data_IF_261106198998
#
_entry.id   IF_261106198998
#
_cell.length_a   1.000
_cell.length_b   1.000
_cell.length_c   1.000
_cell.angle_alpha   90.00
_cell.angle_beta   90.00
_cell.angle_gamma   90.00
#
_symmetry.space_group_name_H-M   'P 1'
#
loop_
_entity.id
_entity.type
_entity.pdbx_description
1 polymer ?
#
# COMPACT_ATOMS: atom_id res chain seq x y z
N UNK A 1 -8.64 16.60 -27.34
CA UNK A 1 -7.36 16.70 -27.90
C UNK A 1 -6.72 15.25 -27.09
N UNK A 2 -5.31 15.58 -27.62
CA UNK A 2 -4.18 14.56 -26.83
C UNK A 2 -4.45 14.59 -25.46
N UNK A 3 -3.95 15.63 -25.04
CA UNK A 3 -3.95 15.75 -23.71
C UNK A 3 -5.70 15.39 -22.55
N UNK A 4 -6.70 15.96 -23.34
CA UNK A 4 -7.82 15.34 -23.04
C UNK A 4 -8.11 13.60 -23.16
N UNK A 5 -7.43 13.03 -23.85
CA UNK A 5 -7.14 11.74 -24.07
C UNK A 5 -6.90 11.21 -22.91
N UNK A 6 -5.56 11.43 -22.88
CA UNK A 6 -4.21 11.19 -21.54
C UNK A 6 -4.95 11.08 -20.81
N UNK A 7 -6.03 12.08 -20.50
CA UNK A 7 -6.31 12.48 -18.84
C UNK A 7 -7.63 11.13 -18.40
N UNK A 8 -8.51 10.97 -19.95
CA UNK A 8 -9.55 10.24 -19.84
C UNK A 8 -9.06 8.55 -19.30
N UNK A 9 -7.25 8.58 -20.30
CA UNK A 9 -7.46 7.29 -19.94
C UNK A 9 -6.39 7.07 -18.34
N UNK A 10 -6.06 7.80 -17.93
CA UNK A 10 -5.79 7.80 -16.38
C UNK A 10 -6.56 7.62 -15.77
N UNK A 11 -7.80 8.72 -16.00
CA UNK A 11 -8.92 8.33 -14.81
C UNK A 11 -9.56 6.91 -14.79
N UNK A 12 -9.63 5.88 -16.13
CA UNK A 12 -9.66 4.85 -16.35
C UNK A 12 -8.96 3.91 -15.62
N UNK A 13 -7.53 4.12 -15.57
CA UNK A 13 -7.09 3.40 -15.43
C UNK A 13 -7.19 3.60 -13.69
N UNK A 14 -7.13 4.72 -12.90
CA UNK A 14 -7.52 4.79 -11.58
C UNK A 14 -8.96 4.05 -11.06
N UNK A 15 -10.08 4.05 -12.32
CA UNK A 15 -11.11 3.20 -11.52
C UNK A 15 -11.08 1.97 -11.48
N UNK A 16 -10.15 1.04 -12.67
CA UNK A 16 -9.78 -0.17 -11.87
C UNK A 16 -8.79 -0.25 -10.68
N UNK A 17 -7.73 0.85 -10.68
CA UNK A 17 -7.10 0.65 -9.23
C UNK A 17 -8.14 0.54 -7.89
N UNK A 18 -8.89 1.18 -8.33
CA UNK A 18 -10.08 1.54 -6.71
C UNK A 18 -10.70 0.29 -6.69
N UNK A 19 -11.28 -0.04 -7.46
CA UNK A 19 -11.94 -1.50 -7.78
C UNK A 19 -11.20 -2.85 -6.95
N UNK A 20 -9.87 -2.72 -7.41
CA UNK A 20 -8.83 -3.68 -6.33
C UNK A 20 -8.86 -3.19 -5.33
N UNK A 21 -8.74 -1.80 -4.36
CA UNK A 21 -8.28 -1.54 -3.38
C UNK A 21 -9.91 -1.42 -2.60
N UNK A 22 -10.84 -1.47 -3.09
CA UNK A 22 -12.01 -1.82 -2.53
C UNK A 22 -12.64 -3.19 -2.23
N UNK A 23 -12.21 -3.97 -3.12
CA UNK A 23 -12.33 -5.65 -2.54
C UNK A 23 -11.55 -6.00 -1.43
N UNK A 24 -10.15 -5.76 -1.88
CA UNK A 24 -9.07 -5.98 -1.00
C UNK A 24 -9.52 -5.20 0.61
N UNK A 25 -9.93 -3.89 0.67
CA UNK A 25 -10.29 -3.27 1.92
C UNK A 25 -11.73 -3.96 2.45
N UNK A 26 -12.40 -5.04 2.48
CA UNK A 26 -13.14 -5.88 2.76
C UNK A 26 -12.53 -7.29 3.50
N UNK A 27 -11.46 -7.42 3.50
CA UNK A 27 -11.11 -8.02 4.36
C UNK A 27 -10.94 -8.30 5.61
N UNK A 28 -10.94 -9.08 6.91
CA UNK A 28 -10.57 -8.67 8.17
C UNK A 28 -9.74 -8.23 8.77
N UNK A 29 -8.35 -8.04 8.08
CA UNK A 29 -7.38 -7.06 7.91
C UNK A 29 -7.11 -6.37 6.96
N UNK A 30 -7.68 -5.42 6.86
CA UNK A 30 -7.72 -4.59 5.57
C UNK A 30 -6.25 -3.96 5.33
N UNK A 31 -5.35 -3.88 6.15
CA UNK A 31 -3.99 -3.75 5.28
C UNK A 31 -3.59 -5.20 4.59
N UNK A 32 -3.49 -6.34 5.16
CA UNK A 32 -3.19 -7.14 3.97
C UNK A 32 -4.08 -7.25 2.92
N UNK A 33 -5.40 -7.36 3.22
CA UNK A 33 -6.35 -6.85 2.19
C UNK A 33 -5.85 -6.24 1.24
N UNK A 34 -5.51 -4.51 1.53
CA UNK A 34 -4.95 -3.52 0.41
C UNK A 34 -4.06 -4.06 -0.34
N UNK A 35 -2.95 -4.32 1.23
CA UNK A 35 -1.64 -4.34 0.33
C UNK A 35 -1.27 -5.83 -1.01
N UNK A 36 -2.08 -7.23 -0.49
CA UNK A 36 -2.57 -8.23 -1.67
C UNK A 36 -3.15 -7.25 -2.70
N UNK A 37 -4.16 -6.92 -2.86
CA UNK A 37 -4.71 -6.11 -3.97
C UNK A 37 -3.92 -5.13 -4.67
N UNK A 38 -3.46 -4.45 -4.09
CA UNK A 38 -2.20 -3.47 -4.93
C UNK A 38 -1.30 -4.10 -5.76
N UNK A 39 -0.78 -5.35 -5.05
CA UNK A 39 0.44 -6.56 -5.98
C UNK A 39 -0.58 -7.19 -6.96
N UNK A 40 -1.95 -7.07 -6.79
CA UNK A 40 -2.43 -8.26 -7.81
C UNK A 40 -2.43 -6.65 -8.83
N UNK A 41 -3.20 -6.01 -8.41
CA UNK A 41 -2.85 -4.86 -9.52
C UNK A 41 -2.17 -4.51 -10.50
N UNK A 42 -0.45 -5.05 -9.61
CA UNK A 42 0.43 -5.06 -10.31
C UNK A 42 0.76 -6.32 -11.01
N UNK A 43 0.03 -6.83 -10.54
CA UNK A 43 0.85 -8.55 -11.64
C UNK A 43 -0.87 -8.64 -12.94
N UNK A 44 -1.65 -8.01 -12.35
CA UNK A 44 -2.93 -8.14 -13.42
C UNK A 44 -2.47 -6.90 -14.42
N UNK A 45 -1.82 -5.84 -14.10
CA UNK A 45 -2.16 -4.67 -15.31
C UNK A 45 -0.54 -3.90 -14.84
N UNK A 46 0.44 -4.85 -14.96
CA UNK A 46 1.96 -4.10 -15.53
C UNK A 46 2.02 -2.71 -15.67
N UNK A 47 1.29 -2.42 -16.92
CA UNK A 47 1.83 -1.17 -17.42
C UNK A 47 0.98 0.01 -17.01
N UNK A 48 -0.31 -0.57 -16.32
CA UNK A 48 -1.27 0.59 -15.50
C UNK A 48 -0.43 0.41 -14.54
N UNK A 49 0.08 -0.16 -13.64
CA UNK A 49 0.75 0.08 -12.42
C UNK A 49 1.59 1.12 -12.42
N UNK A 50 2.53 0.47 -13.19
CA UNK A 50 3.54 1.85 -13.67
C UNK A 50 3.87 2.94 -13.99
N UNK A 51 2.09 3.15 -14.99
CA UNK A 51 1.68 4.74 -14.90
C UNK A 51 1.36 5.19 -13.96
N UNK A 52 0.72 4.29 -12.70
CA UNK A 52 0.19 5.25 -11.88
C UNK A 52 0.94 5.30 -10.51
N UNK A 53 2.05 4.54 -10.50
CA UNK A 53 2.69 4.60 -9.35
C UNK A 53 4.06 4.51 -9.47
N UNK A 54 4.94 4.28 -10.38
CA UNK A 54 6.41 4.44 -10.74
C UNK A 54 6.79 5.88 -12.03
N UNK A 55 5.97 6.57 -11.95
CA UNK A 55 6.15 8.05 -12.90
C UNK A 55 7.06 8.78 -11.82
N UNK A 56 7.59 9.92 -12.67
CA UNK A 56 8.46 10.58 -11.91
C UNK A 56 7.23 12.34 -11.26
N UNK A 57 6.93 11.82 -10.44
CA UNK A 57 5.80 12.18 -9.44
C UNK A 57 6.10 14.13 -8.51
N UNK A 58 7.90 13.34 -7.91
CA UNK A 58 8.36 14.32 -6.94
C UNK A 58 7.68 14.52 -5.69
N UNK A 59 6.80 14.12 -5.47
CA UNK A 59 5.88 14.30 -3.91
C UNK A 59 6.68 13.78 -2.85
N UNK A 60 6.76 14.73 -1.73
CA UNK A 60 6.94 14.11 -0.55
C UNK A 60 6.54 12.75 0.12
N UNK A 61 7.11 12.08 1.24
CA UNK A 61 6.29 11.17 1.70
C UNK A 61 4.88 11.65 2.31
N UNK A 62 4.87 13.02 3.04
CA UNK A 62 3.71 13.67 3.74
C UNK A 62 2.73 13.65 2.88
N UNK A 63 2.75 14.43 1.45
CA UNK A 63 2.10 14.60 0.81
C UNK A 63 1.47 13.41 -0.05
N UNK A 64 2.11 12.19 -0.18
CA UNK A 64 2.01 10.89 -0.57
C UNK A 64 0.96 10.25 0.79
N UNK A 65 0.81 10.08 1.94
CA UNK A 65 -0.03 10.16 2.73
C UNK A 65 -1.06 10.78 2.73
N UNK A 66 -1.12 12.30 2.21
CA UNK A 66 -2.26 13.13 2.43
C UNK A 66 -2.91 13.00 1.33
N UNK A 67 -2.78 13.00 0.39
CA UNK A 67 -3.19 12.49 -0.80
C UNK A 67 -3.92 11.04 -0.78
N UNK A 68 -3.54 9.92 0.33
CA UNK A 68 -3.92 8.44 -0.18
C UNK A 68 -5.43 8.62 0.68
N UNK A 69 -6.57 8.95 0.56
CA UNK A 69 -7.34 8.89 0.95
C UNK A 69 -8.48 7.40 1.56
N UNK A 70 -8.06 6.23 0.93
CA UNK A 70 -8.28 4.90 1.14
C UNK A 70 -7.17 4.07 2.22
N UNK A 71 -6.10 5.03 2.54
CA UNK A 71 -4.98 4.57 3.23
C UNK A 71 -5.23 5.14 4.43
N UNK A 72 -5.87 6.71 4.50
CA UNK A 72 -5.94 7.52 5.39
C UNK A 72 -7.81 7.10 6.60
N UNK A 73 -8.51 6.65 5.54
CA UNK A 73 -9.67 5.38 6.02
C UNK A 73 -8.97 4.54 6.85
N UNK A 74 -8.19 3.97 6.33
CA UNK A 74 -8.09 2.52 7.19
C UNK A 74 -7.06 3.16 8.40
N UNK A 75 -6.52 3.94 8.36
CA UNK A 75 -5.45 4.33 9.42
C UNK A 75 -6.46 5.29 10.42
N UNK A 76 -7.48 5.87 10.03
CA UNK A 76 -8.21 5.92 11.25
C UNK A 76 -9.75 4.90 11.61
N UNK A 77 -9.32 3.35 11.26
CA UNK A 77 -10.20 2.59 11.76
C UNK A 77 -8.40 1.99 12.49
N UNK A 78 -7.76 2.10 11.66
CA UNK A 78 -6.58 1.21 12.71
C UNK A 78 -6.28 1.52 14.10
N UNK A 79 -6.62 2.78 14.16
CA UNK A 79 -6.01 3.48 15.35
C UNK A 79 -6.96 3.48 16.47
N UNK A 80 -7.96 2.81 16.47
CA UNK A 80 -8.88 1.87 17.44
C UNK A 80 -8.27 0.32 17.87
N UNK A 81 -7.68 0.03 17.04
CA UNK A 81 -7.68 -1.45 17.40
C UNK A 81 -5.54 -1.08 18.06
N UNK A 82 -5.07 -0.27 17.71
CA UNK A 82 -3.76 -0.12 17.62
C UNK A 82 -3.46 0.52 19.00
N UNK A 83 -3.97 1.73 19.03
CA UNK A 83 -3.87 2.11 20.18
C UNK A 83 -2.23 3.58 19.69
N UNK A 84 -2.13 3.50 18.23
CA UNK A 84 -1.40 4.37 17.92
C UNK A 84 -1.79 5.65 17.59
N UNK A 85 -1.04 6.84 17.70
CA UNK A 85 -1.97 8.31 17.22
C UNK A 85 -1.48 8.37 16.20
N UNK A 86 -1.93 9.71 15.97
CA UNK A 86 -1.71 9.60 14.03
C UNK A 86 -0.72 9.60 13.59
N UNK A 87 0.35 10.25 14.07
CA UNK A 87 1.95 10.09 13.48
C UNK A 87 2.36 8.99 13.62
N UNK A 88 1.96 7.71 14.63
CA UNK A 88 2.44 6.78 14.38
C UNK A 88 1.65 5.69 13.20
N UNK A 89 0.18 6.10 13.31
CA UNK A 89 -0.08 5.45 12.30
C UNK A 89 0.45 5.70 10.84
N UNK A 90 0.42 7.12 10.53
CA UNK A 90 1.06 7.39 9.17
C UNK A 90 2.54 6.91 8.95
N UNK A 91 3.76 6.70 9.87
CA UNK A 91 4.71 5.85 10.26
C UNK A 91 4.63 4.66 9.52
N UNK A 92 3.67 3.98 10.09
CA UNK A 92 3.32 2.63 10.08
C UNK A 92 2.69 2.56 8.95
N UNK A 93 2.37 3.06 8.42
CA UNK A 93 1.36 3.45 6.99
C UNK A 93 2.25 3.34 5.81
N UNK A 94 3.26 4.13 5.89
CA UNK A 94 4.41 4.20 5.19
C UNK A 94 5.62 3.09 4.74
N UNK A 95 5.88 2.71 5.96
CA UNK A 95 6.55 1.71 5.88
C UNK A 95 5.80 0.34 5.36
N UNK A 96 4.32 -0.14 5.06
CA UNK A 96 3.72 -1.06 4.92
C UNK A 96 3.64 -1.00 3.41
N UNK A 97 3.44 0.43 3.07
CA UNK A 97 3.69 0.79 1.50
C UNK A 97 4.90 0.94 0.51
N UNK A 98 5.29 0.64 1.35
CA UNK A 98 6.85 1.06 0.57
C UNK A 98 7.22 -0.19 0.50
N UNK A 99 7.24 -1.10 1.55
CA UNK A 99 7.77 -2.98 1.52
C UNK A 99 6.47 -3.14 0.36
N UNK A 100 5.31 -3.05 0.41
CA UNK A 100 4.20 -3.37 -0.68
C UNK A 100 4.65 -2.86 -1.92
N UNK A 101 5.16 -1.55 -1.82
CA UNK A 101 5.43 -1.08 -3.30
C UNK A 101 6.75 -1.58 -4.23
N UNK A 102 7.68 -2.42 -3.05
CA UNK A 102 8.53 -2.71 -3.56
C UNK A 102 8.38 -4.67 -3.99
N UNK A 103 7.88 -5.20 -3.74
CA UNK A 103 6.99 -6.25 -4.51
C UNK A 103 6.41 -5.77 -5.41
N UNK A 104 5.39 -4.99 -5.48
CA UNK A 104 4.33 -5.01 -6.40
C UNK A 104 5.45 -4.10 -8.09
N UNK A 105 6.50 -3.39 -7.60
CA UNK A 105 7.22 -3.14 -8.82
C UNK A 105 8.34 -4.16 -9.10
N UNK A 106 8.47 -5.22 -8.21
CA UNK A 106 9.39 -6.26 -8.78
C UNK A 106 8.56 -7.41 -9.86
N UNK A 107 6.98 -7.21 -9.41
CA UNK A 107 6.14 -8.05 -10.72
C UNK A 107 5.85 -7.42 -11.44
N UNK A 108 5.94 -5.74 -11.40
CA UNK A 108 5.04 -5.41 -12.70
C UNK A 108 6.49 -5.27 -13.46
N UNK A 109 7.75 -5.18 -13.46
CA UNK A 109 8.77 -4.87 -13.88
C UNK A 109 9.58 -6.49 -14.71
N UNK A 110 8.82 -7.50 -13.84
CA UNK A 110 9.06 -9.26 -13.61
C UNK A 110 10.30 -9.33 -13.40
N UNK A 111 11.32 -8.89 -12.69
CA UNK A 111 12.98 -8.69 -12.13
C UNK A 111 12.66 -10.10 -11.13
N UNK A 112 11.43 -10.08 -10.67
CA UNK A 112 11.02 -11.37 -9.87
C UNK A 112 9.48 -11.87 -9.86
N UNK A 113 9.97 -12.80 -10.07
CA UNK A 113 8.54 -13.69 -9.73
C UNK A 113 8.50 -14.68 -8.67
N UNK A 114 7.15 -14.15 -8.36
CA UNK A 114 6.53 -13.98 -6.96
C UNK A 114 5.86 -15.14 -7.28
N UNK A 115 5.37 -16.58 -6.50
CA UNK A 115 4.42 -17.13 -6.15
C UNK A 115 3.08 -16.50 -5.33
N UNK A 116 2.19 -16.56 -5.56
CA UNK A 116 1.05 -15.89 -4.79
C UNK A 116 1.12 -16.32 -3.21
N UNK A 117 1.50 -17.41 -2.46
CA UNK A 117 1.68 -17.88 -1.53
C UNK A 117 3.17 -17.21 -0.68
N UNK A 118 4.08 -16.92 -2.13
CA UNK A 118 4.70 -16.05 -1.17
C UNK A 118 4.20 -14.56 -1.16
N UNK A 119 3.77 -14.11 -2.06
CA UNK A 119 3.21 -13.07 -1.34
C UNK A 119 2.75 -12.75 -0.45
N UNK A 120 1.58 -13.89 0.17
CA UNK A 120 0.68 -13.70 1.55
C UNK A 120 1.73 -13.59 2.77
N UNK A 121 2.75 -14.85 2.52
CA UNK A 121 3.46 -15.01 3.80
C UNK A 121 4.54 -13.43 3.83
N UNK A 122 5.03 -13.14 2.98
CA UNK A 122 6.15 -12.19 3.11
C UNK A 122 5.20 -10.90 3.19
N UNK A 123 3.87 -10.41 3.04
CA UNK A 123 3.18 -9.41 3.74
C UNK A 123 2.76 -9.80 4.90
N UNK A 124 2.00 -10.76 5.29
CA UNK A 124 1.76 -11.04 6.81
C UNK A 124 2.93 -11.03 7.70
N UNK A 125 4.22 -11.41 7.22
CA UNK A 125 5.00 -11.55 8.00
C UNK A 125 5.70 -10.33 8.39
N UNK A 126 5.75 -9.80 7.45
CA UNK A 126 6.29 -7.98 7.59
C UNK A 126 5.79 -7.18 8.30
N UNK A 127 4.22 -6.96 7.95
CA UNK A 127 3.01 -6.28 9.04
C UNK A 127 3.15 -6.70 10.30
N UNK A 128 3.04 -8.30 10.37
CA UNK A 128 2.95 -8.41 11.71
C UNK A 128 4.59 -7.94 13.12
N UNK A 129 5.79 -8.36 11.86
CA UNK A 129 6.88 -8.37 12.60
C UNK A 129 7.06 -5.87 13.22
N UNK A 130 6.84 -5.76 11.95
CA UNK A 130 6.50 -3.92 11.97
C UNK A 130 5.54 -3.90 13.44
N UNK A 131 4.46 -4.49 13.53
CA UNK A 131 3.79 -4.21 14.49
C UNK A 131 4.07 -4.60 15.74
N UNK A 132 5.08 -5.80 15.83
CA UNK A 132 5.69 -6.59 17.46
C UNK A 132 6.70 -5.43 17.92
N UNK A 133 7.48 -4.80 16.23
CA UNK A 133 8.89 -4.18 16.86
C UNK A 133 8.17 -3.01 17.01
N UNK A 134 7.44 -2.21 16.60
CA UNK A 134 6.56 -0.33 17.24
C UNK A 134 6.07 -1.23 18.52
N UNK A 135 5.50 -2.30 18.92
CA UNK A 135 5.22 -2.32 20.27
C UNK A 135 6.07 -2.52 21.47
N UNK A 136 7.17 -3.13 20.52
CA UNK A 136 8.73 -3.31 21.69
C UNK A 136 9.15 -1.96 21.76
N UNK A 137 9.29 -0.93 21.29
CA UNK A 137 9.65 0.29 21.31
C UNK A 137 8.89 1.44 21.73
N UNK A 138 8.21 1.01 22.14
CA UNK A 138 6.70 1.45 23.23
C UNK A 138 6.62 1.09 24.55
N UNK A 139 7.81 -0.07 24.63
CA UNK A 139 7.62 -0.41 26.55
C UNK A 139 9.07 0.69 26.94
N UNK A 140 9.06 1.15 28.36
CA UNK A 140 9.75 1.77 29.10
C UNK A 140 11.24 0.86 29.01
N UNK A 141 12.43 1.48 28.38
CA UNK A 141 13.78 0.50 28.30
C UNK A 141 13.88 0.28 30.20
N UNK A 142 14.30 -1.09 30.56
CA UNK A 142 15.17 -0.31 31.75
C UNK A 142 16.60 -0.27 31.64
N UNK A 143 16.52 1.11 32.00
CA UNK A 143 18.18 1.59 32.28
C UNK A 143 19.19 0.87 32.91
#
# INVERSE_FOLDING_TARGET
NMEDLKQATILHIQKIYQSYMIEGSKEELAYRGMGLAYIRFAKDYPDFFKILFMGDSKISPTEFIEKDNMGNQILEKGAEFTGYDRTEQEAFHLKVWIFTHGIASMVATGTVAFTDEQIEELLTDTVRQMKIGSMYDKKPRDE
#
